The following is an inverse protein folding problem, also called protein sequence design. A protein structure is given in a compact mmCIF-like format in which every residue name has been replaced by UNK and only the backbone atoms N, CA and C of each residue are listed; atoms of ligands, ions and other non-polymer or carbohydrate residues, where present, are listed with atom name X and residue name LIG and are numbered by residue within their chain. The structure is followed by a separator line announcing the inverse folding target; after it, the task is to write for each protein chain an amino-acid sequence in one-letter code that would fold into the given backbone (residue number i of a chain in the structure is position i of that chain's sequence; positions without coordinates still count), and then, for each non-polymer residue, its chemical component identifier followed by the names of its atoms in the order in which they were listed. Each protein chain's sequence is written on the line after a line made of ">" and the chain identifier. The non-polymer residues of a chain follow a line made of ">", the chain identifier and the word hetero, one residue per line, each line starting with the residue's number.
data_IF_075975166240
#
_entry.id   IF_075975166240
#
_cell.length_a   1.000
_cell.length_b   1.000
_cell.length_c   1.000
_cell.angle_alpha   90.00
_cell.angle_beta   90.00
_cell.angle_gamma   90.00
#
_symmetry.space_group_name_H-M   'P 1'
#
loop_
_entity.id
_entity.type
_entity.pdbx_description
1 polymer ?
#
# COMPACT_ATOMS: atom_id res chain seq x y z
N UNK A 1 14.50 -0.41 6.15
CA UNK A 1 12.86 -0.07 5.59
C UNK A 1 11.70 -1.12 6.31
N UNK A 2 10.89 -0.77 6.78
CA UNK A 2 10.11 -1.58 7.50
C UNK A 2 8.35 -1.17 7.52
N UNK A 3 7.38 -2.04 6.62
CA UNK A 3 6.20 -1.47 6.64
C UNK A 3 5.38 -2.33 7.45
N UNK A 4 5.60 -3.99 7.71
CA UNK A 4 4.85 -4.70 8.64
C UNK A 4 5.62 -5.13 9.73
N UNK A 5 4.97 -5.09 10.69
CA UNK A 5 5.62 -4.77 12.23
C UNK A 5 4.97 -6.53 13.02
N UNK A 6 5.73 -6.96 13.81
CA UNK A 6 5.44 -7.84 15.08
C UNK A 6 4.31 -6.95 15.84
N UNK A 7 3.56 -7.36 16.64
CA UNK A 7 2.63 -7.46 17.66
C UNK A 7 1.90 -5.76 17.07
N UNK A 8 1.60 -5.59 15.54
CA UNK A 8 1.00 -4.69 15.17
C UNK A 8 -0.51 -3.81 16.26
N UNK A 9 -1.21 -3.22 16.57
CA UNK A 9 -0.53 -1.62 16.33
C UNK A 9 0.59 -1.17 17.60
N UNK A 10 0.90 -2.22 18.26
CA UNK A 10 1.92 -2.25 19.49
C UNK A 10 3.27 -2.15 19.17
N UNK A 11 3.86 -1.27 18.13
CA UNK A 11 5.12 -1.55 17.79
C UNK A 11 6.10 -1.65 19.14
N UNK A 12 7.79 -2.70 18.65
CA UNK A 12 8.75 -2.98 19.41
C UNK A 12 9.54 -1.38 18.92
N UNK A 13 9.55 -0.36 20.14
CA UNK A 13 10.12 0.78 20.10
C UNK A 13 11.84 1.35 19.95
N UNK A 14 12.25 -0.22 20.37
CA UNK A 14 13.95 -0.56 20.24
C UNK A 14 13.63 -0.53 18.34
N UNK A 15 12.92 -1.67 17.90
CA UNK A 15 13.32 -1.99 16.52
C UNK A 15 12.60 -1.03 15.29
N UNK A 16 11.92 0.24 15.85
CA UNK A 16 11.24 1.36 15.38
C UNK A 16 12.92 2.54 14.97
N UNK A 17 13.55 2.59 16.74
CA UNK A 17 14.58 3.59 16.46
C UNK A 17 15.18 3.12 15.56
N UNK A 18 16.11 1.65 15.34
CA UNK A 18 16.95 1.54 14.69
C UNK A 18 16.47 1.13 13.15
N UNK A 19 15.11 1.21 12.63
CA UNK A 19 14.52 1.27 11.52
C UNK A 19 14.95 2.46 10.34
N UNK A 20 15.46 2.83 9.65
CA UNK A 20 15.87 3.48 8.66
C UNK A 20 14.77 4.36 8.26
N UNK A 21 13.79 3.42 7.51
CA UNK A 21 12.18 4.27 7.18
C UNK A 21 11.62 3.07 7.66
N UNK A 22 10.55 3.70 8.49
CA UNK A 22 9.30 2.91 8.99
C UNK A 22 7.97 3.62 8.45
N UNK A 23 6.62 2.52 7.72
CA UNK A 23 5.54 2.95 7.61
C UNK A 23 4.72 2.53 7.97
N UNK A 24 3.18 2.79 8.20
CA UNK A 24 2.30 1.86 9.28
C UNK A 24 1.18 0.86 8.07
N UNK A 25 2.33 -0.12 7.74
CA UNK A 25 1.59 -1.24 7.08
C UNK A 25 0.38 -0.81 5.83
N UNK A 26 1.08 0.05 5.11
CA UNK A 26 0.34 0.81 3.70
C UNK A 26 1.07 0.55 2.13
N UNK A 27 2.03 -0.18 2.36
CA UNK A 27 2.50 -0.81 1.02
C UNK A 27 1.53 -1.08 -0.24
N UNK A 28 0.65 -2.09 0.21
CA UNK A 28 0.04 -2.57 -0.60
C UNK A 28 -1.86 -2.00 -0.94
N UNK A 29 -1.12 -0.36 -0.04
CA UNK A 29 -2.51 1.11 -0.30
C UNK A 29 -2.15 1.37 -1.53
N UNK A 30 -2.78 0.71 -2.86
CA UNK A 30 -3.05 1.78 -3.91
C UNK A 30 -4.45 1.14 -4.75
N UNK A 31 -4.76 2.02 -5.54
CA UNK A 31 -6.68 2.12 -5.90
C UNK A 31 -6.33 0.44 -6.72
N UNK A 32 -5.35 -0.17 -7.57
CA UNK A 32 -5.50 -1.10 -8.31
C UNK A 32 -4.67 -2.39 -7.61
N UNK A 33 -3.96 -2.14 -6.38
CA UNK A 33 -3.80 -3.12 -5.58
C UNK A 33 -4.78 -3.70 -4.78
N UNK A 34 -5.55 -3.18 -4.37
CA UNK A 34 -6.61 -2.93 -3.63
C UNK A 34 -7.87 -3.89 -4.25
N UNK A 35 -7.76 -3.60 -6.15
CA UNK A 35 -8.85 -3.82 -6.86
C UNK A 35 -8.50 -4.97 -6.92
N UNK A 36 -7.11 -5.58 -7.39
CA UNK A 36 -6.34 -6.83 -7.95
C UNK A 36 -6.92 -7.75 -6.96
N UNK A 37 -6.49 -7.55 -5.75
CA UNK A 37 -6.70 -8.57 -4.46
C UNK A 37 -7.71 -8.65 -4.08
N UNK A 38 -8.80 -7.95 -4.46
CA UNK A 38 -10.17 -8.23 -4.62
C UNK A 38 -10.33 -9.17 -6.08
N UNK A 39 -10.24 -9.12 -7.20
CA UNK A 39 -10.34 -8.94 -8.27
C UNK A 39 -10.16 -11.01 -8.61
N UNK A 40 -8.55 -11.17 -7.66
CA UNK A 40 -8.36 -12.63 -7.26
C UNK A 40 -8.78 -13.71 -6.66
N UNK A 41 -9.57 -12.56 -5.28
CA UNK A 41 -10.29 -13.58 -4.63
C UNK A 41 -11.46 -13.85 -5.03
N UNK A 42 -12.34 -13.15 -5.97
CA UNK A 42 -13.19 -13.56 -6.27
C UNK A 42 -13.10 -14.53 -7.24
N UNK A 43 -12.00 -14.16 -8.63
CA UNK A 43 -11.79 -15.52 -9.54
C UNK A 43 -11.33 -16.53 -9.08
N UNK A 44 -10.63 -16.79 -7.62
CA UNK A 44 -10.52 -17.79 -6.64
C UNK A 44 -11.89 -18.71 -6.44
N UNK A 45 -12.58 -17.46 -5.81
CA UNK A 45 -14.37 -18.60 -5.56
C UNK A 45 -14.82 -18.82 -6.64
N UNK A 46 -14.76 -18.27 -7.74
CA UNK A 46 -15.64 -18.48 -9.20
C UNK A 46 -15.11 -19.83 -9.38
N UNK A 47 -13.77 -19.98 -9.53
CA UNK A 47 -12.97 -21.51 -10.07
C UNK A 47 -13.55 -22.25 -8.47
N UNK A 48 -13.72 -22.00 -7.78
CA UNK A 48 -14.17 -22.93 -7.02
C UNK A 48 -15.62 -23.87 -7.20
N UNK A 49 -16.32 -22.71 -7.17
CA UNK A 49 -17.56 -23.21 -7.13
C UNK A 49 -18.21 -22.57 -8.77
N UNK A 50 -17.61 -23.09 -9.78
CA UNK A 50 -17.96 -23.10 -10.68
C UNK A 50 -18.70 -21.51 -11.70
N UNK A 51 -18.56 -20.38 -11.05
CA UNK A 51 -18.97 -19.53 -11.34
C UNK A 51 -18.08 -18.45 -12.40
N UNK A 52 -19.31 -17.95 -13.41
CA UNK A 52 -19.00 -17.11 -14.63
C UNK A 52 -18.19 -15.97 -14.08
N UNK A 53 -17.52 -15.62 -13.08
CA UNK A 53 -16.56 -15.09 -12.32
C UNK A 53 -15.64 -14.78 -12.37
N UNK A 54 -14.83 -15.16 -13.08
CA UNK A 54 -13.45 -15.58 -13.31
C UNK A 54 -12.61 -14.70 -14.02
N UNK A 55 -13.24 -13.47 -14.81
CA UNK A 55 -12.42 -12.44 -15.57
C UNK A 55 -13.26 -11.22 -14.40
N UNK A 56 -13.92 -11.23 -13.64
CA UNK A 56 -14.10 -9.71 -12.92
C UNK A 56 -13.29 -9.05 -12.57
N UNK A 57 -13.50 -7.86 -12.56
CA UNK A 57 -12.32 -6.52 -11.79
C UNK A 57 -13.51 -5.66 -11.44
N UNK A 58 -13.25 -4.63 -10.31
CA UNK A 58 -14.00 -3.38 -10.26
C UNK A 58 -14.07 -2.73 -11.33
N UNK A 59 -15.22 -2.13 -11.37
CA UNK A 59 -15.20 -0.92 -12.87
C UNK A 59 -14.23 0.08 -12.11
N UNK A 60 -14.77 0.87 -11.31
CA UNK A 60 -13.94 1.74 -10.40
C UNK A 60 -12.82 2.21 -10.38
N UNK A 61 -11.95 0.67 -10.54
CA UNK A 61 -10.65 0.73 -10.50
C UNK A 61 -9.68 0.33 -11.75
N UNK A 62 -10.10 0.77 -12.57
CA UNK A 62 -9.18 0.51 -14.01
C UNK A 62 -7.63 0.24 -13.55
N UNK A 63 -7.38 -0.78 -14.14
CA UNK A 63 -6.18 -1.15 -14.20
C UNK A 63 -5.03 -0.69 -14.90
N UNK A 64 -3.76 -0.65 -14.14
CA UNK A 64 -2.61 0.38 -14.41
C UNK A 64 -1.99 0.02 -16.10
N UNK A 65 -1.91 0.45 -16.66
CA UNK A 65 -1.26 0.49 -17.71
C UNK A 65 -0.08 0.89 -18.21
N UNK A 66 1.10 -0.03 -18.15
CA UNK A 66 2.32 0.27 -17.81
C UNK A 66 2.78 0.95 -18.65
N UNK A 67 3.49 2.33 -17.99
CA UNK A 67 4.05 3.37 -19.35
C UNK A 67 5.36 3.48 -19.06
N UNK A 68 6.05 3.73 -20.14
CA UNK A 68 8.14 3.69 -19.88
C UNK A 68 8.21 4.92 -19.34
N UNK A 69 8.33 5.50 -18.54
CA UNK A 69 7.96 7.04 -17.14
C UNK A 69 10.07 7.27 -17.39
N UNK A 70 10.53 8.22 -17.96
CA UNK A 70 12.07 8.48 -17.32
C UNK A 70 12.46 8.63 -15.89
N UNK A 71 13.66 7.79 -15.28
CA UNK A 71 13.62 7.50 -14.04
C UNK A 71 13.58 8.62 -13.38
N UNK A 72 13.56 9.88 -13.63
CA UNK A 72 13.67 11.28 -12.86
C UNK A 72 12.22 11.98 -12.72
N UNK A 73 11.54 11.50 -13.62
CA UNK A 73 9.61 11.73 -13.63
C UNK A 73 9.64 10.50 -12.78
N UNK A 74 9.63 9.54 -12.70
CA UNK A 74 9.17 8.33 -11.82
C UNK A 74 9.63 8.90 -9.97
N UNK A 75 10.83 9.08 -10.24
CA UNK A 75 11.03 9.29 -8.58
C UNK A 75 10.74 10.74 -8.21
N UNK A 76 10.17 11.56 -9.19
CA UNK A 76 9.56 13.34 -8.74
C UNK A 76 7.51 12.33 -8.37
N UNK A 77 7.59 11.71 -9.26
CA UNK A 77 6.39 11.22 -9.16
C UNK A 77 5.74 10.49 -7.79
N UNK A 78 6.70 9.45 -7.61
CA UNK A 78 6.82 8.95 -6.24
C UNK A 78 7.08 9.64 -5.16
N UNK A 79 7.72 10.73 -5.33
CA UNK A 79 7.79 11.69 -3.85
C UNK A 79 6.55 12.33 -3.65
N UNK A 80 6.04 13.34 -4.71
CA UNK A 80 5.09 13.93 -4.59
C UNK A 80 3.65 13.13 -4.40
N UNK A 81 3.46 11.66 -4.40
CA UNK A 81 2.46 11.13 -4.00
C UNK A 81 2.84 10.65 -2.41
N UNK A 82 4.12 10.49 -2.24
CA UNK A 82 3.85 10.04 -1.00
C UNK A 82 5.10 10.29 -0.21
N UNK A 83 5.19 11.59 1.13
CA UNK A 83 6.89 11.45 1.23
C UNK A 83 6.93 10.71 2.53
N UNK A 84 7.66 9.80 2.31
CA UNK A 84 8.26 8.72 3.42
C UNK A 84 8.58 8.81 4.45
N UNK A 85 9.60 10.34 4.18
CA UNK A 85 10.53 10.22 5.55
C UNK A 85 9.50 11.03 6.07
N UNK A 86 8.80 12.23 5.69
CA UNK A 86 8.08 12.72 6.80
C UNK A 86 6.87 11.84 7.39
N UNK A 87 6.51 10.62 6.65
CA UNK A 87 5.52 9.50 7.64
C UNK A 87 6.46 9.02 8.77
N UNK A 88 7.58 8.84 8.10
CA UNK A 88 8.47 7.47 8.62
C UNK A 88 8.97 8.41 9.98
N UNK A 89 8.90 9.61 10.52
CA UNK A 89 9.52 10.97 11.55
C UNK A 89 8.41 10.83 12.12
N UNK A 90 6.69 10.78 11.55
CA UNK A 90 6.06 10.92 12.46
C UNK A 90 5.37 9.50 13.24
N UNK A 91 5.56 8.52 12.31
CA UNK A 91 5.72 7.42 13.42
C UNK A 91 6.22 6.86 14.20
N UNK A 92 7.81 7.28 14.02
CA UNK A 92 8.61 7.51 15.19
C UNK A 92 8.86 8.13 16.46
N UNK A 93 8.45 9.18 16.08
CA UNK A 93 7.60 10.74 16.84
C UNK A 93 6.48 10.03 17.72
N UNK A 94 5.44 9.60 17.23
CA UNK A 94 4.30 8.83 17.70
C UNK A 94 4.03 8.02 16.96
N UNK A 95 4.60 6.71 17.94
CA UNK A 95 3.76 5.04 17.42
C UNK A 95 2.66 4.71 17.48
N UNK A 96 1.95 5.62 18.93
CA UNK A 96 0.78 5.39 19.22
C UNK A 96 -0.52 5.79 18.30
N UNK A 97 -0.06 6.36 17.17
CA UNK A 97 -0.75 6.79 15.91
C UNK A 97 -1.46 6.28 15.01
N UNK A 98 -0.22 4.97 14.67
CA UNK A 98 -0.26 3.55 14.00
C UNK A 98 -1.18 3.59 13.20
N UNK A 99 -2.20 2.85 14.29
CA UNK A 99 -3.89 2.66 13.34
C UNK A 99 -4.20 3.80 13.05
N UNK A 100 -4.54 5.26 13.32
CA UNK A 100 -5.14 6.44 12.77
C UNK A 100 -3.82 6.68 11.45
N UNK A 101 -2.47 7.17 11.40
CA UNK A 101 -2.28 6.82 9.81
C UNK A 101 -2.39 5.89 9.07
N UNK A 102 -2.87 4.59 9.09
CA UNK A 102 -2.54 4.02 8.43
C UNK A 102 -4.24 4.04 8.04
N UNK A 103 -5.06 4.28 8.78
CA UNK A 103 -6.95 4.59 8.61
C UNK A 103 -6.52 5.84 7.19
N UNK A 104 -5.99 7.12 7.43
CA UNK A 104 -5.86 8.05 6.91
C UNK A 104 -4.99 8.23 6.18
N UNK A 105 -4.58 7.01 5.78
CA UNK A 105 -3.17 7.03 4.30
C UNK A 105 -4.42 7.35 3.22
N UNK A 106 -3.88 7.81 2.10
CA UNK A 106 -5.08 8.40 0.92
C UNK A 106 -4.39 7.06 -0.49
N UNK A 107 -5.09 6.29 -0.46
CA UNK A 107 -4.68 5.16 -1.68
C UNK A 107 -4.03 5.92 -3.20
N UNK A 108 -3.04 5.77 -3.03
CA UNK A 108 -2.07 5.91 -4.07
C UNK A 108 -2.68 5.52 -5.50
N UNK A 109 -2.44 5.71 -6.58
CA UNK A 109 -2.58 4.83 -7.99
C UNK A 109 -1.13 4.32 -8.25
N UNK A 110 -1.37 3.13 -8.84
CA UNK A 110 0.18 2.64 -9.62
C UNK A 110 0.85 3.81 -10.44
N UNK A 111 2.05 3.88 -10.40
CA UNK A 111 2.64 4.64 -11.69
C UNK A 111 3.23 3.69 -12.63
N UNK A 112 2.95 2.37 -12.72
CA UNK A 112 3.56 1.73 -13.74
C UNK A 112 2.16 0.46 -14.32
#
# INVERSE_FOLDING_TARGET
>A
VLDVWEHEPRLDPQLLDRTLLATPHVAGYSEQGKATATAMSVATLAGFFGLPLRGWYPSEAAPSVPRPNPWQELCTTIRDAYDIEAESHRLKARPADFEAMRDHYRYRREYF
#
